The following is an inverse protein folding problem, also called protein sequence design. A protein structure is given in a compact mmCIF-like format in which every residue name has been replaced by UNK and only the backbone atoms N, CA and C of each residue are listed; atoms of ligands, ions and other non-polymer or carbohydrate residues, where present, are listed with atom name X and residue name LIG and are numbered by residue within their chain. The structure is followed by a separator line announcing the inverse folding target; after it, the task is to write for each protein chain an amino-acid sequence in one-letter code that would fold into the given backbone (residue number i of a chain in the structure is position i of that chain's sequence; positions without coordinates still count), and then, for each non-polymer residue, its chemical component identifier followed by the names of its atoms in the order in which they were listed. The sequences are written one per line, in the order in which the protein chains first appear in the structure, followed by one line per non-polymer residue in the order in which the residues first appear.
data_IF_971885097074
#
_entry.id   IF_971885097074
#
_cell.length_a   1.000
_cell.length_b   1.000
_cell.length_c   1.000
_cell.angle_alpha   90.00
_cell.angle_beta   90.00
_cell.angle_gamma   90.00
#
_symmetry.space_group_name_H-M   'P 1'
#
loop_
_entity.id
_entity.type
_entity.pdbx_description
1 polymer ?
#
# COMPACT_ATOMS: atom_id res chain seq x y z
N UNK A 1 27.95 -31.30 38.93
CA UNK A 1 26.71 -32.53 38.73
C UNK A 1 25.28 -30.97 39.43
N UNK A 2 24.34 -30.77 38.15
CA UNK A 2 24.24 -31.39 36.39
C UNK A 2 23.30 -30.64 36.38
N UNK A 3 23.30 -30.13 35.09
CA UNK A 3 22.47 -29.06 34.19
C UNK A 3 20.89 -29.70 34.72
N UNK A 4 20.13 -28.32 34.74
CA UNK A 4 18.55 -28.75 35.02
C UNK A 4 18.51 -28.29 33.42
N UNK A 5 17.70 -29.51 32.61
CA UNK A 5 17.30 -29.16 30.88
C UNK A 5 15.86 -28.44 30.58
N UNK A 6 15.68 -27.47 29.86
CA UNK A 6 14.61 -27.43 29.02
C UNK A 6 14.23 -28.28 28.70
N UNK A 7 12.89 -28.55 29.21
CA UNK A 7 11.85 -29.34 28.79
C UNK A 7 10.60 -29.11 27.08
N UNK A 8 11.35 -29.63 26.33
CA UNK A 8 9.89 -29.36 25.52
C UNK A 8 8.81 -29.47 25.49
N UNK A 9 7.93 -28.79 25.87
CA UNK A 9 5.98 -29.07 26.34
C UNK A 9 5.69 -29.44 24.62
N UNK A 10 5.44 -30.79 24.06
CA UNK A 10 4.91 -30.19 22.97
C UNK A 10 3.27 -30.64 23.36
N UNK A 11 2.48 -29.72 22.40
CA UNK A 11 1.07 -29.38 22.39
C UNK A 11 1.03 -30.49 21.59
N UNK A 12 0.25 -31.34 22.70
CA UNK A 12 -1.30 -32.27 22.12
C UNK A 12 -2.08 -31.65 21.59
N UNK A 13 -2.40 -31.12 20.22
CA UNK A 13 -3.91 -30.73 20.00
C UNK A 13 -4.66 -31.78 20.32
N UNK A 14 -5.56 -31.38 20.68
CA UNK A 14 -6.96 -31.95 20.95
C UNK A 14 -8.28 -31.68 20.10
N UNK A 15 -8.00 -33.13 19.25
CA UNK A 15 -9.12 -33.45 18.36
C UNK A 15 -10.24 -32.93 19.02
N UNK A 16 -10.89 -32.01 17.99
CA UNK A 16 -12.57 -31.73 18.40
C UNK A 16 -13.31 -32.93 17.60
N UNK A 17 -13.75 -33.71 18.39
CA UNK A 17 -14.71 -34.66 18.06
C UNK A 17 -16.35 -33.93 17.11
N UNK A 18 -16.29 -33.61 16.18
CA UNK A 18 -17.61 -33.22 15.88
C UNK A 18 -17.38 -32.38 14.20
N UNK A 19 -16.40 -32.25 13.69
CA UNK A 19 -16.02 -31.46 12.27
C UNK A 19 -16.84 -32.65 11.09
N UNK A 20 -17.87 -33.31 10.79
CA UNK A 20 -18.52 -33.99 9.93
C UNK A 20 -18.00 -32.86 8.29
N UNK A 21 -16.92 -33.85 7.56
CA UNK A 21 -16.33 -33.58 6.14
C UNK A 21 -17.39 -34.42 5.50
N UNK A 22 -18.79 -33.69 5.32
CA UNK A 22 -19.35 -34.70 3.79
C UNK A 22 -20.94 -33.42 3.68
N UNK A 23 -20.60 -32.78 3.23
CA UNK A 23 -21.30 -32.07 2.79
C UNK A 23 -21.16 -32.73 0.82
N UNK A 24 -22.45 -32.73 0.52
CA UNK A 24 -22.18 -33.04 -1.36
C UNK A 24 -22.14 -31.17 -1.59
N UNK A 25 -21.01 -31.31 -3.27
CA UNK A 25 -20.90 -29.78 -3.54
C UNK A 25 -22.27 -29.70 -4.53
N UNK A 26 -22.45 -28.26 -4.43
CA UNK A 26 -23.41 -27.97 -5.17
C UNK A 26 -23.63 -28.17 -6.84
N UNK A 27 -24.56 -28.92 -7.35
CA UNK A 27 -23.90 -29.42 -8.67
C UNK A 27 -23.85 -27.92 -9.94
N UNK A 28 -22.61 -27.86 -10.46
CA UNK A 28 -22.47 -27.00 -11.72
C UNK A 28 -23.50 -26.83 -12.42
N UNK A 29 -24.80 -25.70 -13.10
CA UNK A 29 -24.82 -25.61 -14.09
C UNK A 29 -24.84 -25.86 -15.50
N UNK A 30 -25.57 -26.73 -15.86
CA UNK A 30 -24.66 -27.15 -17.59
C UNK A 30 -24.91 -25.83 -18.65
N UNK A 31 -23.90 -25.75 -19.51
CA UNK A 31 -23.55 -24.97 -20.61
C UNK A 31 -24.87 -24.93 -22.24
N UNK A 32 -25.62 -24.38 -21.78
CA UNK A 32 -26.58 -23.51 -23.49
C UNK A 32 -25.95 -23.27 -24.14
N UNK A 33 -25.80 -23.73 -25.70
CA UNK A 33 -25.22 -22.61 -26.22
C UNK A 33 -25.56 -21.91 -26.81
N UNK A 34 -25.61 -20.68 -27.44
CA UNK A 34 -25.93 -19.57 -28.28
C UNK A 34 -27.06 -19.25 -29.04
N UNK A 35 -27.35 -17.94 -28.41
CA UNK A 35 -28.36 -16.90 -29.26
C UNK A 35 -27.17 -15.75 -29.19
N UNK A 36 -26.72 -15.60 -30.67
CA UNK A 36 -25.71 -13.84 -30.74
C UNK A 36 -26.89 -13.08 -30.53
N UNK A 37 -27.34 -12.42 -29.14
CA UNK A 37 -27.61 -11.10 -29.59
C UNK A 37 -26.62 -9.56 -29.08
N UNK A 38 -26.12 -8.77 -29.94
CA UNK A 38 -24.95 -7.96 -29.90
C UNK A 38 -25.49 -7.21 -28.88
N UNK A 39 -24.66 -7.03 -27.67
CA UNK A 39 -24.35 -5.74 -26.22
C UNK A 39 -23.16 -5.08 -26.63
N UNK A 40 -23.42 -3.97 -27.04
CA UNK A 40 -22.24 -2.95 -27.47
C UNK A 40 -21.15 -2.98 -26.52
N UNK A 41 -19.54 -2.82 -26.61
CA UNK A 41 -18.35 -3.32 -26.11
C UNK A 41 -17.66 -2.17 -25.59
N UNK A 42 -18.83 -1.22 -24.70
CA UNK A 42 -18.38 -0.10 -24.43
C UNK A 42 -18.18 -0.34 -22.49
N UNK A 43 -17.59 -1.25 -21.82
CA UNK A 43 -16.91 -1.05 -20.68
C UNK A 43 -15.84 -1.22 -20.40
N UNK A 44 -14.75 -1.11 -21.37
CA UNK A 44 -13.35 -1.24 -21.33
C UNK A 44 -12.92 -0.40 -20.85
N UNK A 45 -13.58 0.94 -20.69
CA UNK A 45 -13.13 2.05 -20.97
C UNK A 45 -13.27 3.37 -19.15
N UNK A 46 -14.27 2.41 -18.38
CA UNK A 46 -14.34 3.02 -17.62
C UNK A 46 -13.43 3.30 -15.98
N UNK A 47 -12.36 2.59 -16.03
CA UNK A 47 -11.21 2.86 -15.07
C UNK A 47 -10.75 3.90 -14.85
N UNK A 48 -10.49 4.46 -15.92
CA UNK A 48 -9.78 5.52 -16.62
C UNK A 48 -9.77 6.73 -16.10
N UNK A 49 -11.25 7.46 -15.55
CA UNK A 49 -11.78 8.52 -15.24
C UNK A 49 -11.89 8.40 -13.60
N UNK A 50 -11.14 8.24 -12.73
CA UNK A 50 -11.38 8.47 -11.18
C UNK A 50 -10.60 10.29 -11.16
N UNK A 51 -11.33 11.00 -12.33
CA UNK A 51 -10.82 12.48 -12.01
C UNK A 51 -11.70 13.05 -10.80
N UNK A 52 -11.85 12.31 -9.41
CA UNK A 52 -12.37 13.48 -8.24
C UNK A 52 -11.32 14.34 -7.87
N UNK A 53 -12.08 15.36 -8.21
CA UNK A 53 -11.22 16.70 -7.99
C UNK A 53 -11.60 16.48 -6.65
N UNK A 54 -9.85 16.97 -6.42
CA UNK A 54 -9.40 17.55 -4.93
C UNK A 54 -7.99 18.24 -5.18
N UNK A 55 -7.91 19.72 -5.76
CA UNK A 55 -6.58 20.49 -5.70
C UNK A 55 -5.42 20.11 -4.30
N UNK A 56 -5.01 19.39 -4.77
CA UNK A 56 -3.47 19.72 -3.93
C UNK A 56 -2.87 18.20 -4.76
N UNK A 57 -3.01 18.30 -5.87
CA UNK A 57 -1.82 17.22 -6.69
C UNK A 57 -0.56 17.77 -7.14
N UNK A 58 0.18 17.81 -5.62
CA UNK A 58 1.66 18.08 -6.27
C UNK A 58 2.11 17.18 -6.93
N UNK A 59 2.70 17.69 -8.35
CA UNK A 59 3.11 16.96 -8.66
C UNK A 59 4.71 16.68 -8.87
N UNK A 60 5.04 15.59 -7.34
CA UNK A 60 5.74 16.29 -6.79
C UNK A 60 7.13 14.81 -7.55
N UNK A 61 8.49 15.36 -8.01
CA UNK A 61 9.92 14.89 -8.38
C UNK A 61 10.66 15.14 -7.21
N UNK A 62 11.29 14.19 -7.28
CA UNK A 62 12.44 14.58 -6.65
C UNK A 62 13.59 15.47 -6.43
N UNK A 63 13.83 15.86 -7.55
CA UNK A 63 14.42 17.15 -7.89
C UNK A 63 14.01 18.42 -7.22
N UNK A 64 12.56 18.45 -7.21
CA UNK A 64 11.73 19.89 -6.27
C UNK A 64 11.70 19.36 -5.19
N UNK A 65 12.60 18.39 -4.16
CA UNK A 65 12.76 18.31 -2.77
C UNK A 65 14.54 18.43 -2.42
N UNK A 66 13.97 19.47 -1.37
CA UNK A 66 15.36 19.65 -0.77
C UNK A 66 15.67 19.46 0.29
N UNK A 67 16.42 18.43 1.02
CA UNK A 67 16.69 17.64 1.94
C UNK A 67 16.71 18.68 2.74
N UNK A 68 16.14 18.87 4.02
CA UNK A 68 16.81 19.73 5.22
C UNK A 68 17.46 18.95 6.58
N UNK A 69 16.71 17.62 7.15
CA UNK A 69 17.55 17.35 7.87
C UNK A 69 16.44 15.82 7.79
N UNK A 70 18.10 14.67 8.15
CA UNK A 70 16.96 13.42 8.63
C UNK A 70 16.25 12.75 9.69
N UNK A 71 15.15 12.58 10.26
CA UNK A 71 14.41 12.94 10.99
C UNK A 71 14.52 11.16 11.60
N UNK A 72 14.92 10.00 11.03
CA UNK A 72 15.08 8.94 11.89
C UNK A 72 15.02 7.72 10.29
N UNK A 73 15.45 6.67 11.17
CA UNK A 73 15.40 5.04 10.41
C UNK A 73 15.08 4.31 10.85
N UNK A 74 14.84 3.10 10.31
CA UNK A 74 13.77 1.74 10.68
C UNK A 74 13.58 0.81 9.78
N UNK A 75 12.86 -0.02 10.06
CA UNK A 75 12.79 -1.36 9.23
C UNK A 75 11.88 -0.52 7.98
N UNK A 76 11.48 0.34 8.29
CA UNK A 76 10.50 0.60 7.21
C UNK A 76 10.72 1.82 5.85
N UNK A 77 12.38 1.66 6.37
CA UNK A 77 13.15 2.98 5.44
C UNK A 77 13.18 4.04 6.23
N UNK A 78 14.01 4.87 5.36
CA UNK A 78 14.24 6.33 6.06
C UNK A 78 13.44 7.86 6.29
N UNK A 79 13.46 8.13 6.74
CA UNK A 79 12.52 9.82 7.03
C UNK A 79 13.18 10.72 6.98
N UNK A 80 13.35 11.68 5.92
CA UNK A 80 14.30 13.10 6.27
C UNK A 80 13.02 14.21 6.35
N UNK A 81 13.14 15.66 7.14
CA UNK A 81 12.78 16.67 6.41
C UNK A 81 12.86 17.29 5.04
N UNK A 82 12.12 17.49 4.57
CA UNK A 82 12.38 18.33 2.89
C UNK A 82 11.21 19.70 2.79
N UNK A 83 11.80 20.21 2.28
CA UNK A 83 11.37 21.44 1.58
C UNK A 83 10.63 20.85 0.04
N UNK A 84 9.24 21.41 -0.37
CA UNK A 84 9.17 21.72 -1.89
C UNK A 84 9.67 22.59 -2.41
N UNK A 85 10.78 22.77 -3.36
CA UNK A 85 11.64 24.32 -3.28
C UNK A 85 9.90 24.91 -4.40
N UNK A 86 9.32 24.74 -5.40
CA UNK A 86 8.22 25.22 -6.16
C UNK A 86 7.28 25.48 -5.00
N UNK A 87 7.17 25.53 -4.03
CA UNK A 87 5.72 25.73 -3.03
C UNK A 87 6.45 26.48 -1.86
N UNK A 88 7.43 26.33 -1.18
CA UNK A 88 8.07 26.38 -0.15
C UNK A 88 7.75 25.35 0.92
N UNK A 89 6.33 24.28 0.44
CA UNK A 89 6.36 23.81 1.93
C UNK A 89 6.81 22.71 2.46
N UNK A 90 6.93 22.34 4.23
CA UNK A 90 8.08 21.79 4.48
C UNK A 90 7.51 20.73 4.60
N UNK A 91 7.86 19.18 4.25
CA UNK A 91 7.27 17.81 4.22
C UNK A 91 8.32 16.77 5.01
N UNK A 92 7.57 15.64 5.96
CA UNK A 92 8.26 14.58 5.73
C UNK A 92 8.29 13.76 4.30
N UNK A 93 9.43 13.10 3.97
CA UNK A 93 10.18 12.21 2.92
C UNK A 93 10.64 10.79 3.47
N UNK A 94 9.72 10.05 3.24
CA UNK A 94 9.95 8.64 3.92
C UNK A 94 10.45 7.90 2.46
N UNK A 95 11.26 7.21 2.61
CA UNK A 95 12.37 6.41 1.33
C UNK A 95 11.89 4.68 1.91
N UNK A 96 11.59 4.24 1.28
CA UNK A 96 10.84 2.69 1.72
C UNK A 96 11.84 1.72 0.27
N UNK A 97 12.64 1.09 0.85
CA UNK A 97 13.55 0.25 0.03
C UNK A 97 12.56 -1.34 -0.19
N UNK A 98 12.04 -1.40 -1.03
CA UNK A 98 11.43 -2.72 -1.60
C UNK A 98 12.10 -3.22 -2.43
N UNK A 99 12.25 -4.64 -2.50
CA UNK A 99 12.89 -5.72 -3.38
C UNK A 99 11.90 -6.47 -3.92
N UNK A 100 11.10 -5.93 -4.71
CA UNK A 100 10.23 -6.02 -5.80
C UNK A 100 10.08 -5.86 -7.29
N UNK A 101 9.26 -6.92 -7.82
CA UNK A 101 8.95 -6.42 -9.11
C UNK A 101 8.53 -5.52 -9.59
N UNK A 102 9.00 -4.70 -10.56
CA UNK A 102 7.99 -3.50 -11.28
C UNK A 102 7.01 -3.00 -11.00
N UNK A 103 5.76 -3.89 -11.13
CA UNK A 103 4.57 -4.39 -10.98
C UNK A 103 3.73 -4.15 -10.07
N UNK A 104 5.15 -4.60 -8.78
CA UNK A 104 4.41 -4.64 -7.65
C UNK A 104 4.38 -3.18 -6.87
N UNK A 105 5.52 -2.67 -7.29
CA UNK A 105 5.80 -1.34 -6.84
C UNK A 105 4.96 -0.33 -7.07
N UNK A 106 4.93 -0.74 -8.59
CA UNK A 106 3.34 0.23 -9.28
C UNK A 106 2.31 0.15 -8.46
N UNK A 107 1.94 -0.81 -7.82
CA UNK A 107 0.71 -1.64 -7.55
C UNK A 107 0.60 -0.59 -5.88
N UNK A 108 1.81 -0.74 -5.29
CA UNK A 108 1.71 0.08 -3.86
C UNK A 108 1.44 1.42 -4.11
N UNK A 109 1.89 2.23 -5.52
CA UNK A 109 1.93 3.29 -5.50
C UNK A 109 0.52 3.68 -5.48
N UNK A 110 0.17 3.23 -6.26
CA UNK A 110 -1.55 3.30 -6.56
C UNK A 110 -2.59 3.15 -5.40
N UNK A 111 -1.72 1.74 -4.05
CA UNK A 111 -2.94 2.08 -3.47
C UNK A 111 -2.75 2.74 -2.19
N UNK A 112 -1.43 3.59 -2.22
CA UNK A 112 -1.22 4.66 -1.62
C UNK A 112 -1.74 5.55 -2.38
N UNK A 113 -2.48 6.05 -3.00
CA UNK A 113 -3.69 7.18 -3.90
C UNK A 113 -4.61 7.17 -3.07
N UNK A 114 -5.19 6.32 -2.25
CA UNK A 114 -6.46 5.95 -1.15
C UNK A 114 -6.02 7.55 0.02
N UNK A 115 -5.04 6.69 0.30
CA UNK A 115 -4.83 8.30 1.38
C UNK A 115 -4.71 9.85 0.94
N UNK A 116 -4.90 10.26 -0.21
CA UNK A 116 -5.10 11.87 -0.59
C UNK A 116 -6.92 11.83 -0.11
N UNK A 117 -7.87 10.49 -0.21
CA UNK A 117 -8.99 10.61 0.34
C UNK A 117 -9.23 11.09 1.69
N UNK A 118 -8.28 10.80 2.63
CA UNK A 118 -8.27 10.93 3.93
C UNK A 118 -8.22 12.02 4.69
N UNK A 119 -9.11 12.64 4.38
CA UNK A 119 -8.96 14.34 5.37
C UNK A 119 -9.12 13.91 6.81
N UNK A 120 -8.52 13.92 7.80
CA UNK A 120 -8.81 14.07 9.03
C UNK A 120 -8.05 14.59 10.17
N UNK A 121 -8.14 15.52 10.68
CA UNK A 121 -7.57 15.90 11.90
C UNK A 121 -6.51 15.07 12.98
N UNK A 122 -7.12 13.99 12.97
CA UNK A 122 -6.25 12.76 13.36
C UNK A 122 -5.64 12.11 12.52
N UNK A 123 -5.56 12.12 11.24
CA UNK A 123 -4.40 11.49 10.36
C UNK A 123 -3.18 12.46 9.66
N UNK A 124 -2.12 12.26 9.62
CA UNK A 124 -0.92 12.62 9.16
C UNK A 124 -1.65 12.75 7.65
N UNK A 125 -1.46 13.99 6.96
CA UNK A 125 -1.65 14.57 5.71
C UNK A 125 -0.89 14.29 4.67
N UNK A 126 -1.27 13.13 3.22
CA UNK A 126 -0.74 12.91 2.66
C UNK A 126 -0.59 13.84 0.70
N UNK A 127 0.37 13.89 0.81
CA UNK A 127 0.62 14.88 -0.29
C UNK A 127 1.18 14.16 -1.67
N UNK A 128 1.42 12.94 -1.38
CA UNK A 128 2.02 12.11 -2.78
C UNK A 128 3.05 10.91 -2.79
N UNK A 129 3.19 9.93 -3.53
CA UNK A 129 4.19 9.29 -3.48
C UNK A 129 4.68 8.66 -5.02
N UNK A 130 6.16 8.13 -5.31
CA UNK A 130 6.72 8.50 -6.50
C UNK A 130 7.42 7.35 -6.09
N UNK A 131 8.15 6.45 -7.63
CA UNK A 131 9.28 5.78 -7.37
C UNK A 131 10.34 6.40 -7.40
N UNK A 132 11.14 6.07 -6.51
CA UNK A 132 12.78 6.51 -6.88
C UNK A 132 13.33 5.97 -8.17
N UNK A 133 14.32 6.76 -9.17
CA UNK A 133 15.47 5.97 -9.81
C UNK A 133 15.59 4.53 -9.32
N UNK A 134 16.82 4.72 -8.37
CA UNK A 134 16.73 3.47 -7.27
C UNK A 134 15.61 2.41 -7.10
N UNK A 135 14.63 2.59 -7.10
CA UNK A 135 13.09 1.75 -7.53
C UNK A 135 12.40 1.63 -6.07
N UNK A 136 13.10 2.69 -4.99
CA UNK A 136 12.38 2.77 -3.74
C UNK A 136 11.36 3.66 -3.65
N UNK A 137 10.13 3.50 -2.90
CA UNK A 137 8.76 3.92 -3.20
C UNK A 137 9.25 5.17 -2.20
N UNK A 138 9.01 6.41 -2.63
CA UNK A 138 8.93 7.62 -2.00
C UNK A 138 7.49 8.42 -1.36
N UNK A 139 7.19 8.61 -0.07
CA UNK A 139 6.39 8.76 0.30
C UNK A 139 6.36 10.02 0.72
N UNK A 140 5.66 11.52 0.84
CA UNK A 140 5.82 12.80 1.20
C UNK A 140 4.50 12.89 1.98
N UNK A 141 4.54 13.37 3.54
CA UNK A 141 3.43 13.52 3.90
C UNK A 141 3.94 14.91 4.96
N UNK A 142 2.80 15.05 5.65
CA UNK A 142 2.61 16.41 6.43
C UNK A 142 3.95 15.97 7.19
N UNK A 143 4.83 17.41 7.71
CA UNK A 143 5.88 17.40 8.85
C UNK A 143 5.28 17.85 9.89
N UNK A 144 5.37 16.99 11.48
CA UNK A 144 5.29 17.03 12.23
C UNK A 144 6.23 17.13 13.10
N UNK A 145 6.30 18.59 13.71
CA UNK A 145 6.99 19.09 14.70
C UNK A 145 7.93 18.66 16.13
N UNK A 146 7.08 17.57 16.37
CA UNK A 146 7.36 17.22 17.83
C UNK A 146 7.36 15.50 17.80
N UNK A 147 7.70 14.63 16.25
CA UNK A 147 7.19 13.75 16.45
C UNK A 147 7.56 13.21 15.05
#
# INVERSE_FOLDING_TARGET
MSGEGFGVRTMKRKNVKGLALNAPAPRAPAPSNDDHAALDDAASGRTAQLEIGIEYKLDLKREDLEVLKELGSGNGGTVSKVRHIATGTVMARKVIHVEAKKEIRRRIVRELHIMHECNSDYIVNFYGAFLSESNDVIMCMEYMDVG
#
